data_IF_081620857522
#
_entry.id   IF_081620857522
#
_cell.length_a   1.000
_cell.length_b   1.000
_cell.length_c   1.000
_cell.angle_alpha   90.00
_cell.angle_beta   90.00
_cell.angle_gamma   90.00
#
_symmetry.space_group_name_H-M   'P 1'
#
loop_
_entity.id
_entity.type
_entity.pdbx_description
1 polymer ?
#
# COMPACT_ATOMS: atom_id res chain seq x y z
N UNK A 1 11.20 12.75 1.51
CA UNK A 1 11.03 14.16 0.79
C UNK A 1 10.54 15.08 2.16
N UNK A 2 10.96 16.29 2.45
CA UNK A 2 10.38 17.03 3.52
C UNK A 2 9.25 18.10 2.66
N UNK A 3 8.60 18.41 3.81
CA UNK A 3 7.45 19.52 2.90
C UNK A 3 7.62 20.49 4.79
N UNK A 4 7.63 22.30 4.42
CA UNK A 4 7.99 22.95 5.61
C UNK A 4 8.98 22.75 6.62
N UNK A 5 9.87 21.81 5.98
CA UNK A 5 11.15 21.59 6.95
C UNK A 5 10.80 19.97 7.64
N UNK A 6 9.57 19.68 7.57
CA UNK A 6 9.31 18.64 8.18
C UNK A 6 9.37 17.03 7.34
N UNK A 7 10.00 15.92 7.97
CA UNK A 7 9.77 14.57 7.21
C UNK A 7 8.66 14.05 6.84
N UNK A 8 8.31 13.65 5.46
CA UNK A 8 6.75 13.30 4.92
C UNK A 8 6.90 11.91 4.37
N UNK A 9 7.64 11.59 3.67
CA UNK A 9 8.12 10.70 2.56
C UNK A 9 9.81 10.40 3.03
N UNK A 10 9.88 9.19 3.46
CA UNK A 10 11.39 8.93 4.06
C UNK A 10 12.16 7.91 3.38
N UNK A 11 11.24 6.78 2.60
CA UNK A 11 11.30 5.66 1.38
C UNK A 11 11.06 5.39 0.20
N UNK A 12 11.58 4.89 -0.49
CA UNK A 12 10.64 4.39 -1.72
C UNK A 12 10.89 5.17 -2.89
N UNK A 13 10.48 5.15 -4.35
CA UNK A 13 9.26 4.18 -4.89
C UNK A 13 10.06 2.59 -4.53
N UNK A 14 9.50 2.13 -4.02
CA UNK A 14 9.96 0.35 -4.24
C UNK A 14 8.62 -0.66 -4.84
N UNK A 15 9.33 -1.55 -5.88
CA UNK A 15 8.14 -2.55 -6.61
C UNK A 15 7.79 -3.95 -5.40
N UNK A 16 6.62 -3.68 -5.49
CA UNK A 16 5.88 -4.72 -4.42
C UNK A 16 5.26 -5.85 -5.79
N UNK A 17 5.62 -7.20 -5.71
CA UNK A 17 4.63 -7.95 -6.34
C UNK A 17 4.51 -9.20 -5.20
N UNK A 18 3.94 -9.19 -4.94
CA UNK A 18 3.45 -10.39 -3.91
C UNK A 18 3.05 -11.86 -4.42
N UNK A 19 3.56 -12.66 -4.28
CA UNK A 19 3.30 -13.99 -4.80
C UNK A 19 1.98 -14.64 -4.54
N UNK A 20 0.83 -14.99 -5.78
CA UNK A 20 0.01 -15.65 -5.08
C UNK A 20 0.31 -17.03 -4.41
N UNK A 21 1.54 -17.95 -4.13
CA UNK A 21 1.68 -19.01 -3.65
C UNK A 21 2.14 -18.59 -2.55
N UNK A 22 1.84 -19.18 -1.75
CA UNK A 22 2.90 -19.05 -0.10
C UNK A 22 2.04 -19.03 1.05
N UNK A 23 2.55 -18.64 2.23
CA UNK A 23 1.56 -18.51 3.43
C UNK A 23 0.00 -18.13 3.08
N UNK A 24 -1.17 -18.22 3.89
CA UNK A 24 -1.96 -17.59 3.80
C UNK A 24 -3.27 -18.21 2.76
N UNK A 25 -2.87 -18.86 2.06
CA UNK A 25 -3.46 -19.56 1.38
C UNK A 25 -3.85 -20.67 1.85
N UNK A 26 -5.70 -20.99 2.42
CA UNK A 26 -6.21 -22.28 2.82
C UNK A 26 -5.43 -23.48 2.13
N UNK A 27 -4.96 -23.96 3.62
CA UNK A 27 -5.70 -24.68 5.00
C UNK A 27 -4.37 -23.99 6.00
N UNK A 28 -3.92 -23.04 5.67
CA UNK A 28 -2.61 -22.66 6.42
C UNK A 28 -3.00 -21.25 7.38
N UNK A 29 -4.57 -21.51 7.48
CA UNK A 29 -4.98 -20.49 8.60
C UNK A 29 -4.25 -20.31 10.04
N UNK A 30 -3.09 -20.79 10.02
CA UNK A 30 -2.51 -20.80 11.07
C UNK A 30 -2.21 -18.85 11.28
N UNK A 31 -3.22 -18.62 12.21
CA UNK A 31 -2.22 -16.83 12.14
C UNK A 31 -0.74 -16.48 13.05
N UNK A 32 -0.20 -17.76 13.13
CA UNK A 32 1.15 -17.86 13.36
C UNK A 32 1.85 -17.72 11.90
N UNK A 33 1.49 -17.52 10.62
CA UNK A 33 2.33 -17.55 9.26
C UNK A 33 1.99 -16.36 8.55
N UNK A 34 2.52 -15.08 8.99
CA UNK A 34 2.16 -13.85 8.88
C UNK A 34 2.57 -14.12 6.91
N UNK A 35 2.08 -13.45 6.24
CA UNK A 35 1.96 -13.47 4.98
C UNK A 35 2.73 -12.17 4.96
N UNK A 36 3.73 -12.13 5.15
CA UNK A 36 4.56 -10.55 4.88
C UNK A 36 4.61 -10.84 3.40
N UNK A 37 4.78 -9.61 2.54
CA UNK A 37 5.09 -9.18 1.28
C UNK A 37 6.52 -8.81 1.57
N UNK A 38 7.26 -9.19 0.74
CA UNK A 38 8.45 -8.85 0.26
C UNK A 38 8.21 -8.04 -0.77
N UNK A 39 9.17 -7.12 -0.70
CA UNK A 39 9.51 -6.45 -1.65
C UNK A 39 10.48 -7.06 -2.72
N UNK A 40 9.99 -6.65 -3.79
CA UNK A 40 11.06 -7.25 -5.19
C UNK A 40 12.42 -7.06 -4.46
N UNK A 41 14.05 -7.52 -4.56
CA UNK A 41 14.44 -7.94 -4.20
C UNK A 41 16.00 -7.56 -4.84
N UNK A 42 16.84 -7.09 -4.30
CA UNK A 42 18.32 -6.93 -5.19
C UNK A 42 17.80 -5.60 -5.88
N UNK A 43 17.45 -4.66 -5.38
CA UNK A 43 17.48 -3.46 -6.74
C UNK A 43 18.84 -2.90 -7.35
N UNK A 44 18.74 -2.79 -8.24
CA UNK A 44 20.27 -2.51 -8.94
C UNK A 44 19.73 -1.20 -9.87
N UNK A 45 20.51 -0.10 -9.55
CA UNK A 45 19.96 1.14 -10.54
C UNK A 45 21.67 1.05 -11.87
N UNK A 46 20.86 1.01 -12.61
CA UNK A 46 21.58 1.38 -14.05
C UNK A 46 21.58 2.74 -14.71
N UNK A 47 20.80 3.71 -14.14
CA UNK A 47 21.22 4.93 -14.54
C UNK A 47 19.93 5.55 -14.03
N UNK A 48 19.76 7.30 -13.43
CA UNK A 48 19.15 7.93 -12.80
C UNK A 48 20.02 9.43 -13.94
N UNK A 49 18.63 9.67 -14.15
CA UNK A 49 18.58 11.46 -15.23
C UNK A 49 17.31 12.23 -14.22
N UNK A 50 17.81 13.32 -14.05
CA UNK A 50 17.09 14.52 -13.62
C UNK A 50 16.94 15.84 -14.06
N UNK A 51 15.35 16.06 -14.69
CA UNK A 51 15.61 17.40 -15.42
C UNK A 51 14.34 18.31 -14.68
N UNK A 52 14.66 19.60 -14.92
CA UNK A 52 13.41 20.05 -14.68
C UNK A 52 12.83 20.70 -15.85
N UNK A 53 11.20 20.46 -15.74
CA UNK A 53 10.23 20.76 -16.60
C UNK A 53 9.17 21.75 -16.62
N UNK A 54 9.73 23.23 -16.68
CA UNK A 54 9.26 24.09 -16.24
C UNK A 54 9.15 24.42 -14.47
N UNK A 55 7.87 23.99 -13.30
CA UNK A 55 8.42 24.55 -12.31
C UNK A 55 8.26 23.27 -11.49
N UNK A 56 8.32 21.73 -12.41
CA UNK A 56 8.26 20.59 -12.03
C UNK A 56 9.80 20.11 -11.79
N UNK A 57 9.98 19.14 -11.20
CA UNK A 57 11.31 18.05 -11.10
C UNK A 57 10.68 16.63 -11.28
N UNK A 58 11.84 16.40 -12.62
CA UNK A 58 11.54 15.00 -13.27
C UNK A 58 12.69 14.00 -12.94
N UNK A 59 12.56 13.11 -12.40
CA UNK A 59 13.65 12.11 -11.73
C UNK A 59 13.01 10.45 -12.61
N UNK A 60 14.10 10.16 -13.33
CA UNK A 60 13.69 8.92 -14.08
C UNK A 60 14.71 8.06 -13.83
N UNK A 61 14.45 6.60 -13.08
CA UNK A 61 15.68 5.89 -12.39
C UNK A 61 15.57 4.77 -13.54
N UNK A 62 16.47 3.80 -13.62
CA UNK A 62 16.04 2.70 -14.33
C UNK A 62 17.01 1.77 -13.74
N UNK A 63 16.87 0.67 -13.82
CA UNK A 63 17.45 -0.62 -13.23
C UNK A 63 16.65 -1.88 -12.94
N UNK A 64 17.05 -2.91 -12.28
CA UNK A 64 16.28 -4.27 -11.80
C UNK A 64 16.71 -4.68 -10.65
N UNK A 65 15.51 -5.79 -10.52
CA UNK A 65 15.46 -6.31 -9.65
C UNK A 65 15.90 -7.76 -9.64
N UNK A 66 15.60 -8.82 -8.58
CA UNK A 66 15.80 -9.92 -9.25
C UNK A 66 14.55 -10.68 -10.18
N UNK A 67 13.71 -10.15 -9.58
CA UNK A 67 12.39 -10.47 -10.45
C UNK A 67 12.06 -9.63 -11.74
N UNK A 68 12.45 -8.48 -11.56
CA UNK A 68 11.71 -7.57 -12.60
C UNK A 68 12.71 -6.36 -12.85
N UNK A 69 12.92 -5.89 -14.19
CA UNK A 69 13.62 -4.87 -15.04
C UNK A 69 12.84 -3.44 -14.73
N UNK A 70 12.71 -2.71 -15.19
CA UNK A 70 12.13 -1.65 -15.28
C UNK A 70 12.89 0.04 -15.23
N UNK A 71 11.75 0.69 -15.03
CA UNK A 71 11.70 2.43 -14.49
C UNK A 71 10.84 2.73 -13.59
N UNK A 72 11.23 4.08 -12.78
CA UNK A 72 10.30 4.64 -11.96
C UNK A 72 10.62 6.42 -12.32
N UNK A 73 9.50 6.88 -13.25
CA UNK A 73 9.94 8.54 -12.91
C UNK A 73 8.83 9.37 -12.60
N UNK A 74 9.65 9.55 -11.28
CA UNK A 74 9.10 10.95 -10.32
C UNK A 74 8.50 12.45 -11.10
N UNK A 75 7.64 12.72 -10.54
CA UNK A 75 7.38 13.99 -11.06
C UNK A 75 6.75 14.50 -10.08
N UNK A 76 7.40 15.96 -9.36
CA UNK A 76 7.62 16.47 -8.18
C UNK A 76 7.03 17.75 -8.51
N UNK A 77 6.00 18.49 -8.07
CA UNK A 77 5.99 20.06 -8.20
C UNK A 77 5.58 20.78 -6.53
N UNK A 78 5.79 21.97 -7.05
CA UNK A 78 5.89 23.06 -5.97
C UNK A 78 4.64 22.81 -5.05
N UNK A 79 3.77 22.51 -5.28
CA UNK A 79 2.56 22.09 -4.18
C UNK A 79 2.29 20.97 -3.51
N UNK A 80 3.49 19.89 -3.85
CA UNK A 80 3.62 18.52 -3.01
C UNK A 80 2.94 17.61 -3.41
N UNK A 81 2.80 17.67 -4.36
CA UNK A 81 2.49 16.47 -5.71
C UNK A 81 3.61 15.95 -5.97
N UNK A 82 3.54 14.45 -5.81
CA UNK A 82 3.80 13.54 -6.56
C UNK A 82 3.24 12.29 -7.41
N UNK A 83 3.62 12.47 -8.55
CA UNK A 83 3.60 11.54 -9.41
C UNK A 83 4.35 10.67 -9.96
N UNK A 84 4.10 9.27 -9.45
CA UNK A 84 5.41 8.37 -9.54
C UNK A 84 4.48 7.28 -10.87
N UNK A 85 5.02 7.28 -12.00
CA UNK A 85 4.72 6.37 -13.34
C UNK A 85 6.20 5.21 -13.10
N UNK A 86 5.50 4.13 -13.37
CA UNK A 86 6.84 3.00 -13.39
C UNK A 86 6.21 2.04 -14.33
N UNK A 87 7.62 0.98 -15.25
CA UNK A 87 6.39 0.16 -15.57
C UNK A 87 8.07 -1.17 -15.62
N UNK A 88 7.60 -2.56 -15.56
CA UNK A 88 8.58 -3.58 -15.08
C UNK A 88 8.48 -4.59 -15.99
N UNK A 89 9.25 -5.33 -16.33
CA UNK A 89 9.54 -6.66 -16.95
C UNK A 89 9.52 -7.58 -16.42
N UNK A 90 8.95 -8.61 -16.31
CA UNK A 90 9.39 -9.84 -16.05
C UNK A 90 10.00 -10.32 -16.10
N UNK A 91 11.39 -10.48 -15.41
CA UNK A 91 12.77 -11.62 -15.56
C UNK A 91 12.37 -12.92 -15.53
N UNK A 92 11.35 -13.70 -15.29
CA UNK A 92 10.85 -14.80 -14.83
C UNK A 92 9.11 -14.87 -14.74
N UNK A 93 8.45 -15.86 -14.56
CA UNK A 93 6.99 -16.47 -14.87
C UNK A 93 7.12 -15.78 -13.46
N UNK A 94 5.82 -15.18 -13.04
CA UNK A 94 5.66 -14.74 -11.92
C UNK A 94 3.91 -14.69 -11.83
N UNK A 95 3.30 -15.42 -10.20
CA UNK A 95 1.56 -15.48 -10.27
C UNK A 95 1.59 -14.23 -9.29
N UNK A 96 1.15 -13.08 -9.35
CA UNK A 96 1.17 -11.95 -8.39
C UNK A 96 -0.35 -12.09 -7.99
N UNK A 97 -0.33 -11.80 -6.39
CA UNK A 97 -1.85 -11.75 -6.33
C UNK A 97 -1.58 -10.14 -5.93
N UNK A 98 -0.80 -9.59 -5.77
CA UNK A 98 -0.87 -8.11 -5.55
C UNK A 98 0.87 -7.63 -6.03
N UNK A 99 0.27 -6.28 -6.77
CA UNK A 99 1.75 -5.39 -7.36
C UNK A 99 1.12 -3.74 -7.01
N UNK A 100 2.18 -3.52 -7.30
CA UNK A 100 2.19 -1.85 -7.14
C UNK A 100 3.62 -1.25 -5.89
N UNK A 101 3.45 -0.05 -6.18
CA UNK A 101 4.37 0.88 -5.39
C UNK A 101 4.35 1.23 -3.53
N UNK A 102 5.43 0.86 -3.01
CA UNK A 102 5.46 0.93 -1.50
C UNK A 102 5.88 1.93 -1.18
N UNK A 103 6.00 3.09 0.02
CA UNK A 103 6.63 3.96 0.04
C UNK A 103 6.93 3.94 1.89
N UNK A 104 7.58 4.84 2.71
CA UNK A 104 7.91 4.75 3.73
C UNK A 104 7.62 6.43 4.29
N UNK A 105 6.87 6.23 5.22
CA UNK A 105 6.54 7.53 6.35
C UNK A 105 7.45 7.46 7.30
N UNK A 106 7.63 8.61 8.21
CA UNK A 106 8.20 8.27 9.44
C UNK A 106 7.25 7.57 10.38
N UNK A 107 7.23 6.95 11.93
CA UNK A 107 6.93 6.38 12.69
C UNK A 107 5.59 7.11 13.16
N UNK A 108 5.85 8.68 13.18
CA UNK A 108 5.02 9.70 13.88
C UNK A 108 3.84 9.60 12.93
N UNK A 109 3.82 9.25 11.53
CA UNK A 109 2.48 9.11 10.76
C UNK A 109 2.17 7.61 11.39
N UNK A 110 1.07 7.90 12.43
CA UNK A 110 0.45 6.43 12.81
C UNK A 110 -0.97 6.54 12.82
N UNK A 111 -1.51 7.23 12.15
CA UNK A 111 -2.94 6.79 11.94
C UNK A 111 -3.01 7.07 10.10
N UNK A 112 -4.08 5.81 10.01
CA UNK A 112 -4.74 5.63 8.61
C UNK A 112 -6.05 6.24 8.37
N UNK A 113 -6.75 6.89 7.20
CA UNK A 113 -7.25 7.30 6.74
C UNK A 113 -7.70 6.90 5.27
N UNK A 114 -9.06 7.15 5.12
CA UNK A 114 -9.30 6.68 3.83
C UNK A 114 -10.73 7.10 3.14
N UNK A 115 -11.11 6.81 2.13
CA UNK A 115 -12.07 6.67 1.41
C UNK A 115 -12.32 5.54 0.08
N UNK A 116 -13.26 4.77 0.17
CA UNK A 116 -12.57 3.81 -0.68
C UNK A 116 -14.59 3.19 -1.40
N UNK A 117 -14.48 2.49 -2.51
CA UNK A 117 -15.99 2.27 -3.28
C UNK A 117 -16.29 0.68 -1.85
N UNK A 118 -17.30 0.82 -1.66
CA UNK A 118 -17.97 -0.60 -0.45
C UNK A 118 -19.16 -0.31 -0.18
N UNK A 119 -19.70 -1.28 0.23
CA UNK A 119 -21.42 -1.76 -0.03
C UNK A 119 -21.84 -1.83 1.32
N UNK A 120 -20.92 -1.64 2.53
CA UNK A 120 -21.51 -1.96 3.63
C UNK A 120 -20.68 -0.91 4.38
N UNK A 121 -21.41 -0.61 5.51
CA UNK A 121 -21.81 0.82 6.51
C UNK A 121 -21.61 -0.10 7.88
N UNK A 122 -21.87 -1.11 8.13
CA UNK A 122 -22.70 -1.30 9.36
C UNK A 122 -21.36 -2.04 10.42
N UNK A 123 -20.16 -1.83 9.98
CA UNK A 123 -19.20 -1.57 10.61
C UNK A 123 -18.34 -1.01 11.04
N UNK A 124 -17.72 -1.38 12.34
CA UNK A 124 -17.31 -0.14 13.11
C UNK A 124 -15.99 1.29 12.71
N UNK A 125 -16.32 2.39 12.71
CA UNK A 125 -15.62 3.06 11.94
C UNK A 125 -14.28 3.12 11.97
N UNK A 126 -13.51 2.63 12.59
CA UNK A 126 -12.23 2.11 12.42
C UNK A 126 -12.33 0.46 11.94
N UNK A 127 -12.82 0.29 11.39
CA UNK A 127 -12.76 -0.88 10.37
C UNK A 127 -12.59 -1.33 9.17
N UNK A 128 -11.79 -1.18 8.54
CA UNK A 128 -11.12 -1.85 7.04
C UNK A 128 -12.44 -2.17 6.09
N UNK A 129 -13.46 -2.34 6.01
CA UNK A 129 -14.49 -2.62 5.47
C UNK A 129 -15.87 -1.34 5.04
N UNK A 130 -15.01 -0.19 6.05
CA UNK A 130 -15.76 1.33 5.87
C UNK A 130 -15.88 1.46 4.51
N UNK A 131 -16.47 2.29 4.44
CA UNK A 131 -16.14 3.27 2.92
C UNK A 131 -15.68 4.29 3.38
N UNK A 132 -15.63 5.21 4.15
CA UNK A 132 -15.10 6.07 4.69
C UNK A 132 -14.79 5.21 6.30
N UNK A 133 -13.39 6.05 6.38
CA UNK A 133 -12.52 5.64 8.09
C UNK A 133 -11.30 5.89 8.17
N UNK A 134 -10.74 6.17 9.60
CA UNK A 134 -9.68 6.93 10.00
C UNK A 134 -9.34 4.95 10.85
N UNK A 135 -8.00 4.85 11.28
CA UNK A 135 -8.10 3.96 12.10
C UNK A 135 -6.48 4.15 12.82
N UNK A 136 -5.88 3.79 13.65
CA UNK A 136 -4.66 3.82 14.32
C UNK A 136 -3.39 2.86 13.78
N UNK A 137 -2.83 2.70 13.43
CA UNK A 137 -1.40 1.99 12.94
C UNK A 137 -0.89 0.83 13.76
N UNK A 138 -1.51 1.39 14.77
CA UNK A 138 -0.52 0.44 16.57
C UNK A 138 -1.60 -0.22 17.01
N UNK A 139 -1.71 -1.25 17.37
CA UNK A 139 -2.65 -1.82 18.37
C UNK A 139 -3.04 -1.58 20.04
N UNK A 140 -3.65 -0.42 20.11
CA UNK A 140 -3.26 0.38 21.91
C UNK A 140 -4.66 -0.20 22.58
N UNK A 141 -5.09 -1.34 22.30
CA UNK A 141 -6.09 -2.58 22.95
C UNK A 141 -7.54 -2.33 22.76
N UNK A 142 -8.04 -3.04 23.06
CA UNK A 142 -9.57 -2.88 23.33
C UNK A 142 -9.86 -2.73 24.72
N UNK A 143 -10.73 -1.27 24.79
CA UNK A 143 -11.65 -0.97 25.91
C UNK A 143 -12.15 -2.36 27.27
N UNK A 144 -11.84 -2.46 27.74
CA UNK A 144 -11.94 -3.45 28.90
C UNK A 144 -14.10 -3.55 28.75
N UNK A 145 -14.96 -2.76 28.70
CA UNK A 145 -16.11 -3.03 28.30
C UNK A 145 -16.24 -3.92 26.85
N UNK A 146 -15.35 -4.00 26.21
CA UNK A 146 -15.78 -5.00 24.65
C UNK A 146 -15.11 -6.56 25.46
N UNK A 147 -16.65 -7.65 24.92
CA UNK A 147 -16.54 -8.64 25.09
C UNK A 147 -15.21 -9.50 24.60
N UNK A 148 -14.39 -10.39 25.05
CA UNK A 148 -13.30 -10.69 24.37
C UNK A 148 -13.76 -11.34 22.87
N UNK A 149 -14.76 -12.24 22.90
CA UNK A 149 -15.05 -12.29 21.62
C UNK A 149 -15.30 -11.62 20.44
N UNK A 150 -15.74 -10.17 20.77
CA UNK A 150 -15.40 -9.63 19.33
C UNK A 150 -14.37 -8.60 19.10
N UNK A 151 -13.04 -9.26 19.97
CA UNK A 151 -11.89 -9.35 19.75
C UNK A 151 -11.66 -9.47 18.11
N UNK A 152 -10.79 -8.77 17.45
CA UNK A 152 -10.58 -9.68 16.39
C UNK A 152 -9.56 -10.79 16.69
N UNK A 153 -9.59 -11.51 16.01
CA UNK A 153 -8.71 -12.99 16.21
C UNK A 153 -7.35 -13.11 14.81
N UNK A 154 -7.96 -11.99 13.81
CA UNK A 154 -7.14 -11.88 12.68
C UNK A 154 -6.69 -9.75 12.98
N UNK A 155 -5.56 -9.96 12.63
CA UNK A 155 -4.54 -8.58 12.70
C UNK A 155 -5.49 -7.55 11.26
N UNK A 156 -5.48 -8.42 10.11
CA UNK A 156 -6.33 -7.65 9.21
C UNK A 156 -7.95 -7.37 9.61
N UNK A 157 -8.35 -8.11 10.46
CA UNK A 157 -10.03 -7.29 10.57
C UNK A 157 -9.97 -6.03 10.74
N UNK A 158 -8.84 -5.85 11.31
CA UNK A 158 -8.78 -4.17 11.83
C UNK A 158 -7.50 -3.64 10.84
N UNK A 159 -7.26 -2.43 10.96
CA UNK A 159 -5.51 -2.05 10.23
C UNK A 159 -4.81 -2.02 10.92
N UNK A 160 -4.79 -2.58 11.82
CA UNK A 160 -3.73 -2.16 12.83
C UNK A 160 -3.70 -3.83 13.70
N UNK A 161 -2.35 -4.14 14.15
CA UNK A 161 -2.08 -4.87 15.58
C UNK A 161 -0.72 -4.35 15.81
N UNK A 162 -0.31 -5.52 16.90
CA UNK A 162 0.67 -4.76 18.04
C UNK A 162 2.02 -5.10 16.68
N UNK A 163 2.06 -5.63 15.59
CA UNK A 163 3.16 -5.89 14.88
C UNK A 163 2.94 -4.48 13.82
N UNK A 164 1.48 -4.12 13.51
CA UNK A 164 1.54 -3.12 12.24
C UNK A 164 0.68 -4.39 11.14
N UNK A 165 -0.03 -4.58 10.36
CA UNK A 165 -0.38 -5.26 9.76
C UNK A 165 0.12 -4.71 8.22
N UNK A 166 1.33 -6.43 7.97
CA UNK A 166 1.60 -6.37 6.42
C UNK A 166 0.92 -7.34 5.70
N UNK A 167 -0.21 -7.74 6.46
CA UNK A 167 -0.85 -9.15 5.55
C UNK A 167 -1.60 -8.31 4.55
N UNK A 168 -1.95 -8.71 3.35
CA UNK A 168 -2.56 -8.61 2.10
C UNK A 168 -4.26 -8.22 2.26
N UNK A 169 -4.56 -9.24 3.23
CA UNK A 169 -5.75 -9.44 3.39
C UNK A 169 -6.33 -7.86 4.05
N UNK A 170 -5.63 -7.24 4.98
CA UNK A 170 -5.98 -6.05 5.37
C UNK A 170 -5.69 -4.46 4.27
N UNK A 171 -5.72 -5.52 2.83
CA UNK A 171 -6.01 -4.40 2.08
C UNK A 171 -6.97 -3.38 1.65
N UNK A 172 -7.32 -2.38 1.73
CA UNK A 172 -8.63 -1.45 1.52
C UNK A 172 -8.49 -1.28 0.29
N UNK A 173 -10.20 -1.88 -0.69
CA UNK A 173 -9.44 -1.89 -2.22
C UNK A 173 -10.49 -0.88 -2.62
N UNK A 174 -10.51 -0.32 -4.06
CA UNK A 174 -10.76 0.73 -4.78
C UNK A 174 -11.27 2.02 -3.85
N UNK A 175 -9.77 2.85 -3.38
CA UNK A 175 -9.41 3.70 -2.90
C UNK A 175 -10.15 5.06 -3.74
N UNK A 176 -10.61 6.05 -3.48
CA UNK A 176 -10.72 7.54 -4.14
C UNK A 176 -9.36 8.19 -3.41
N UNK A 177 -9.23 8.07 -2.05
CA UNK A 177 -8.01 8.12 -1.52
C UNK A 177 -7.71 7.69 -0.27
N UNK A 178 -6.82 7.43 0.22
CA UNK A 178 -6.20 6.63 1.23
C UNK A 178 -4.48 7.34 1.65
N UNK A 179 -4.69 7.52 3.28
CA UNK A 179 -3.24 8.11 3.12
C UNK A 179 -3.13 8.07 5.27
N UNK A 180 -1.99 8.55 5.39
CA UNK A 180 -1.30 8.31 6.99
C UNK A 180 -1.55 10.32 7.16
N UNK A 181 -1.53 10.15 8.31
CA UNK A 181 -1.80 11.44 8.99
C UNK A 181 -0.81 10.86 10.42
N UNK A 182 -0.37 12.69 10.56
CA UNK A 182 0.38 12.44 12.18
C UNK A 182 -0.61 13.50 13.21
N UNK A 183 -0.32 13.50 14.55
CA UNK A 183 -0.44 14.75 15.33
C UNK A 183 -0.92 15.78 15.13
N UNK A 184 0.30 16.45 14.51
CA UNK A 184 0.60 18.02 13.92
C UNK A 184 -0.44 18.37 12.64
N UNK A 185 -1.41 16.96 12.26
CA UNK A 185 -1.76 17.23 10.67
C UNK A 185 -1.22 16.94 9.85
N UNK A 186 0.06 16.77 9.59
CA UNK A 186 0.52 16.59 8.53
C UNK A 186 0.34 15.37 7.63
N UNK A 187 0.19 15.11 6.53
CA UNK A 187 -0.63 14.10 5.65
C UNK A 187 0.25 14.00 4.34
N UNK A 188 -0.03 12.29 4.22
CA UNK A 188 0.80 11.68 2.96
C UNK A 188 -0.49 10.83 2.76
N UNK A 189 -0.82 11.71 1.53
CA UNK A 189 -2.33 10.99 0.39
C UNK A 189 -1.97 10.01 -0.70
N UNK A 190 -2.52 9.21 -0.97
CA UNK A 190 -2.64 8.85 -2.40
C UNK A 190 -4.04 8.93 -2.82
N UNK A 191 -4.20 9.69 -4.14
CA UNK A 191 -5.16 10.01 -4.54
C UNK A 191 -5.67 8.96 -6.02
N UNK A 192 -6.46 8.49 -5.81
CA UNK A 192 -7.01 7.55 -6.98
C UNK A 192 -8.00 7.76 -7.70
N UNK A 193 -8.49 6.95 -9.12
CA UNK A 193 -10.22 6.94 -9.49
C UNK A 193 -10.99 5.98 -9.19
N UNK A 194 -10.35 5.32 -8.10
CA UNK A 194 -11.45 4.15 -7.36
C UNK A 194 -10.70 2.74 -7.84
N UNK A 195 -10.16 2.99 -8.53
CA UNK A 195 -8.82 1.45 -9.22
C UNK A 195 -7.86 1.26 -8.46
N UNK A 196 -7.74 1.92 -7.43
CA UNK A 196 -6.26 1.12 -6.79
C UNK A 196 -6.27 0.62 -5.48
N UNK A 197 -5.59 0.60 -4.17
CA UNK A 197 -6.01 -0.49 -3.38
C UNK A 197 -4.84 0.41 -2.61
N UNK A 198 -5.53 0.42 -1.13
CA UNK A 198 -3.96 0.79 0.01
C UNK A 198 -3.88 -0.36 1.28
N UNK A 199 -2.79 -0.30 1.71
CA UNK A 199 -2.11 -0.46 2.74
C UNK A 199 -1.07 -0.32 3.59
N UNK A 200 -0.96 0.20 4.83
CA UNK A 200 -0.25 0.59 5.76
C UNK A 200 0.35 -0.05 7.07
N UNK A 201 1.34 -0.45 7.28
CA UNK A 201 2.02 -1.22 8.57
C UNK A 201 3.27 -0.74 8.51
N UNK A 202 3.23 -1.33 10.51
CA UNK A 202 4.71 -0.80 10.86
C UNK A 202 6.03 -1.87 10.54
N UNK A 203 6.89 -1.18 9.97
CA UNK A 203 7.99 -1.66 9.64
C UNK A 203 9.13 -1.32 9.99
N UNK A 204 9.73 -1.82 11.23
CA UNK A 204 10.92 -1.39 12.37
C UNK A 204 10.46 0.11 12.68
N UNK A 205 11.04 0.90 12.20
CA UNK A 205 10.58 2.46 12.93
C UNK A 205 10.02 3.34 12.09
N UNK A 206 9.63 2.77 11.17
CA UNK A 206 8.64 3.14 9.65
C UNK A 206 7.70 2.71 10.08
N UNK A 207 6.75 4.24 9.09
CA UNK A 207 5.22 3.05 8.26
C UNK A 207 5.57 2.83 7.09
N UNK A 208 5.64 1.59 6.38
CA UNK A 208 5.05 1.24 5.18
C UNK A 208 3.75 1.67 4.52
N UNK A 209 3.62 1.81 3.39
CA UNK A 209 2.56 2.02 2.65
C UNK A 209 2.44 0.95 1.27
N UNK A 210 1.48 0.64 0.72
CA UNK A 210 1.44 -0.19 -0.11
C UNK A 210 0.24 1.12 -1.24
N UNK A 211 0.45 1.52 -2.46
CA UNK A 211 -0.34 1.59 -3.77
C UNK A 211 -0.12 0.39 -4.66
N UNK A 212 -1.78 -0.34 -4.81
CA UNK A 212 -1.36 -1.24 -5.50
C UNK A 212 -2.11 -0.98 -6.72
N UNK A 213 -1.25 -1.60 -7.83
CA UNK A 213 -2.20 -1.00 -9.53
C UNK A 213 -3.10 -2.14 -9.38
N UNK A 214 -3.17 -3.62 -8.89
CA UNK A 214 -3.96 -4.63 -8.87
C UNK A 214 -3.52 -5.54 -7.08
N UNK A 215 -4.84 -5.77 -6.90
CA UNK A 215 -4.74 -7.13 -6.19
C UNK A 215 -5.96 -8.47 -6.61
N UNK A 216 -6.24 -9.44 -6.27
CA UNK A 216 -6.49 -10.34 -6.49
C UNK A 216 -7.77 -10.25 -6.18
N UNK A 217 -9.19 -10.29 -6.56
CA UNK A 217 -10.45 -10.49 -5.54
C UNK A 217 -10.82 -11.80 -4.51
N UNK A 218 -9.53 -12.53 -4.27
CA UNK A 218 -9.84 -13.22 -2.76
C UNK A 218 -9.83 -14.82 -3.06
N UNK A 219 -8.98 -15.09 -3.76
CA UNK A 219 -9.02 -16.76 -4.27
C UNK A 219 -8.22 -17.59 -3.29
N UNK A 220 -7.71 -17.12 -2.07
CA UNK A 220 -7.14 -17.42 -0.62
C UNK A 220 -7.47 -18.81 -0.19
N UNK A 221 -8.75 -19.11 0.15
CA UNK A 221 -9.79 -19.50 0.90
C UNK A 221 -10.38 -20.78 -0.41
N UNK A 222 -12.15 -20.69 -0.13
CA UNK A 222 -13.00 -21.81 -0.60
C UNK A 222 -12.73 -21.18 -2.25
N UNK A 223 -12.88 -20.16 -2.58
CA UNK A 223 -13.14 -20.03 -4.17
C UNK A 223 -12.22 -19.99 -5.21
N UNK A 224 -11.23 -20.39 -4.81
CA UNK A 224 -9.84 -19.82 -5.91
C UNK A 224 -9.79 -20.65 -6.89
N UNK A 225 -10.95 -21.60 -7.28
CA UNK A 225 -11.63 -21.65 -9.00
C UNK A 225 -12.20 -20.84 -9.58
N UNK A 226 -13.13 -20.45 -8.48
CA UNK A 226 -13.66 -19.64 -9.08
C UNK A 226 -13.16 -18.02 -9.00
N UNK A 227 -12.04 -17.73 -8.90
CA UNK A 227 -11.47 -16.12 -8.82
C UNK A 227 -10.40 -16.50 -9.83
N UNK A 228 -10.02 -17.92 -10.27
CA UNK A 228 -8.85 -18.30 -11.42
C UNK A 228 -8.99 -17.44 -12.55
N UNK A 229 -10.05 -16.79 -13.09
CA UNK A 229 -10.12 -15.98 -14.38
C UNK A 229 -9.74 -14.91 -14.02
N UNK A 230 -9.43 -13.87 -12.78
CA UNK A 230 -9.40 -12.75 -12.06
C UNK A 230 -7.72 -12.57 -11.88
N UNK A 231 -7.65 -14.11 -12.34
CA UNK A 231 -5.70 -13.77 -11.75
C UNK A 231 -4.93 -13.04 -13.14
N UNK A 232 -3.88 -12.89 -12.48
CA UNK A 232 -2.59 -11.99 -13.73
C UNK A 232 -1.31 -12.55 -13.79
N UNK A 233 -1.30 -13.78 -13.99
CA UNK A 233 -0.06 -14.16 -14.10
C UNK A 233 0.58 -13.74 -15.14
N UNK A 234 2.07 -13.21 -14.92
CA UNK A 234 2.67 -12.82 -16.20
C UNK A 234 3.46 -13.92 -16.19
N UNK A 235 4.33 -14.09 -17.61
CA UNK A 235 5.16 -15.05 -18.39
C UNK A 235 6.76 -13.96 -18.50
N UNK A 236 7.73 -14.50 -18.58
CA UNK A 236 8.94 -13.75 -18.48
C UNK A 236 8.44 -12.74 -19.83
N UNK A 237 8.88 -11.66 -19.66
CA UNK A 237 9.18 -10.55 -20.44
C UNK A 237 7.70 -9.12 -20.71
N UNK A 238 6.89 -10.19 -19.93
CA UNK A 238 5.37 -9.47 -19.93
C UNK A 238 5.58 -8.12 -18.95
N UNK A 239 5.11 -7.64 -18.79
CA UNK A 239 5.27 -5.91 -18.39
C UNK A 239 3.99 -5.69 -17.48
N UNK A 240 4.34 -5.30 -16.05
CA UNK A 240 3.26 -4.73 -15.57
C UNK A 240 3.75 -3.34 -15.19
N UNK A 241 2.56 -2.01 -15.05
CA UNK A 241 2.94 -0.74 -14.58
C UNK A 241 2.31 0.11 -14.04
N UNK A 242 1.68 1.37 -13.72
CA UNK A 242 1.00 1.89 -12.99
C UNK A 242 1.41 3.79 -13.07
N UNK A 243 0.55 3.89 -12.29
CA UNK A 243 0.86 5.81 -11.63
C UNK A 243 0.49 5.89 -10.58
N UNK A 244 1.01 6.14 -9.63
CA UNK A 244 0.70 6.68 -8.31
C UNK A 244 0.83 7.75 -7.93
N UNK A 245 -0.20 8.84 -7.62
CA UNK A 245 -0.39 10.13 -7.07
C UNK A 245 -0.34 9.95 -5.83
N UNK A 246 0.27 10.90 -5.09
CA UNK A 246 0.76 11.13 -3.77
C UNK A 246 0.54 12.29 -3.69
N UNK A 247 -0.50 13.01 -2.54
CA UNK A 247 0.11 14.54 -2.44
C UNK A 247 0.42 14.79 -0.99
N UNK A 248 1.41 15.30 -0.89
CA UNK A 248 2.29 16.05 0.99
C UNK A 248 1.73 16.93 1.38
N UNK A 249 0.58 17.31 2.11
CA UNK A 249 -0.04 17.97 2.74
C UNK A 249 -0.14 18.71 4.34
N UNK A 250 -1.14 19.33 4.84
CA UNK A 250 -1.61 19.68 5.74
C UNK A 250 -3.34 18.87 5.70
N UNK A 251 -4.02 18.03 6.92
CA UNK A 251 -5.12 17.81 6.73
C UNK A 251 -5.81 19.24 6.74
N UNK A 252 -6.15 19.55 5.66
CA UNK A 252 -7.57 20.47 5.64
C UNK A 252 -8.42 20.09 6.16
N UNK A 253 -9.03 19.87 7.84
CA UNK A 253 -10.38 19.57 8.51
C UNK A 253 -11.89 20.00 7.40
N UNK A 254 -11.39 19.85 6.24
CA UNK A 254 -12.96 20.25 5.63
C UNK A 254 -13.04 19.58 4.18
N UNK A 255 -13.49 18.49 4.29
CA UNK A 255 -13.94 17.95 3.17
C UNK A 255 -15.44 17.28 4.03
N UNK A 256 -16.23 17.93 4.11
CA UNK A 256 -17.73 17.48 4.08
C UNK A 256 -18.15 16.51 2.94
#
# INVERSE_FOLDING_TARGET
>A
MKKDGKECLVGGPWLMALPLTGGGCYPNHNANTPIFNDLCTEWTVSSTEARTEGEDVCITVQGSYKEFKGNYTLRINASGEIAVSYTFEALQDVNPRQWGLVFEAPASFDRTFWRRDGLWTVYPEDHISRPVGEAALFYTGLPETIHPRVKPSWAWSRDFNELGSNDFRSTRRNIWYAGLKNEDGNTVTAVSEGHQHWRSWLQQDRIRFLVADFVTPGDEMFLSSYYAPYRKPLKTGESIGGTVKLVVGESNTTQE
#
